data_IF_567150258396
#
_entry.id   IF_567150258396
#
_cell.length_a   1.000
_cell.length_b   1.000
_cell.length_c   1.000
_cell.angle_alpha   90.00
_cell.angle_beta   90.00
_cell.angle_gamma   90.00
#
_symmetry.space_group_name_H-M   'P 1'
#
loop_
_entity.id
_entity.type
_entity.pdbx_description
1 polymer ?
#
# COMPACT_ATOMS: atom_id res chain seq x y z
N UNK A 1 59.93 -0.24 -20.75
CA UNK A 1 59.85 -0.87 -20.13
C UNK A 1 58.24 0.00 -19.68
N UNK A 2 56.54 -0.94 -20.23
CA UNK A 2 55.88 -0.30 -19.98
C UNK A 2 54.77 -0.55 -19.23
N UNK A 3 54.28 0.25 -18.27
CA UNK A 3 53.56 -0.40 -16.98
C UNK A 3 52.23 0.04 -17.43
N UNK A 4 51.68 -1.45 -16.86
CA UNK A 4 50.41 -2.01 -17.21
C UNK A 4 49.33 -1.27 -16.30
N UNK A 5 48.31 -0.36 -16.28
CA UNK A 5 47.03 -0.30 -15.77
C UNK A 5 46.36 -1.01 -14.96
N UNK A 6 46.05 -1.30 -13.84
CA UNK A 6 44.73 -2.11 -13.25
C UNK A 6 43.91 -1.59 -13.73
N UNK A 7 42.84 -2.81 -14.20
CA UNK A 7 41.75 -2.94 -14.69
C UNK A 7 40.77 -2.46 -13.31
N UNK A 8 39.65 -1.55 -13.62
CA UNK A 8 38.95 -1.49 -12.30
C UNK A 8 38.08 -2.87 -12.42
N UNK A 9 38.00 -3.07 -11.72
CA UNK A 9 36.81 -3.88 -10.98
C UNK A 9 35.41 -3.15 -11.00
N UNK A 10 34.55 -4.05 -11.89
CA UNK A 10 33.59 -3.10 -11.59
C UNK A 10 32.50 -3.23 -9.82
N UNK A 11 31.95 -2.19 -9.99
CA UNK A 11 31.24 -1.83 -8.86
C UNK A 11 29.90 -3.21 -8.80
N UNK A 12 29.80 -4.13 -7.83
CA UNK A 12 28.57 -5.18 -7.71
C UNK A 12 27.18 -4.04 -7.04
N UNK A 13 26.49 -3.95 -7.82
CA UNK A 13 25.45 -3.21 -7.75
C UNK A 13 24.65 -4.21 -6.43
N UNK A 14 25.05 -3.97 -5.14
CA UNK A 14 24.66 -4.67 -4.13
C UNK A 14 22.91 -5.42 -4.17
N UNK A 15 22.36 -6.75 -4.98
CA UNK A 15 21.46 -7.38 -5.17
C UNK A 15 21.25 -8.14 -3.58
N UNK A 16 20.35 -8.11 -3.14
CA UNK A 16 19.69 -8.82 -1.94
C UNK A 16 20.06 -10.12 -2.31
N UNK A 17 20.56 -10.66 -1.51
CA UNK A 17 20.97 -12.22 -1.36
C UNK A 17 19.78 -12.69 -1.64
N UNK A 18 19.58 -13.43 -3.12
CA UNK A 18 19.04 -14.69 -3.19
C UNK A 18 17.07 -14.63 -3.22
N UNK A 19 16.66 -13.83 -3.82
CA UNK A 19 15.81 -13.89 -4.12
C UNK A 19 15.34 -14.98 -5.46
N UNK A 20 14.28 -15.39 -5.41
CA UNK A 20 13.68 -15.68 -7.38
C UNK A 20 13.08 -14.88 -7.85
N UNK A 21 14.07 -14.32 -9.08
CA UNK A 21 13.74 -13.23 -9.67
C UNK A 21 11.78 -13.58 -10.74
N UNK A 22 11.82 -14.29 -10.76
CA UNK A 22 10.54 -15.12 -11.45
C UNK A 22 9.44 -14.81 -10.51
N UNK A 23 9.56 -15.09 -8.91
CA UNK A 23 8.54 -15.08 -8.19
C UNK A 23 8.04 -13.36 -7.44
N UNK A 24 9.65 -12.50 -8.10
CA UNK A 24 9.38 -11.05 -7.66
C UNK A 24 8.44 -10.66 -8.23
N UNK A 25 8.90 -10.67 -9.95
CA UNK A 25 7.96 -10.21 -10.71
C UNK A 25 6.50 -10.94 -10.32
N UNK A 26 6.31 -12.29 -10.08
CA UNK A 26 4.55 -12.47 -9.78
C UNK A 26 4.07 -11.96 -9.26
N UNK A 27 5.01 -11.34 -8.19
CA UNK A 27 4.08 -10.52 -6.42
C UNK A 27 4.08 -8.84 -6.99
N UNK A 28 4.63 -8.71 -8.16
CA UNK A 28 4.70 -7.52 -8.58
C UNK A 28 2.90 -7.25 -8.94
N UNK A 29 2.38 -8.85 -9.98
CA UNK A 29 1.34 -8.60 -10.69
C UNK A 29 0.06 -8.64 -9.37
N UNK A 30 0.64 -9.33 -8.48
CA UNK A 30 -0.31 -9.64 -7.05
C UNK A 30 -0.28 -8.15 -6.27
N UNK A 31 0.34 -7.06 -6.21
CA UNK A 31 0.47 -6.36 -5.74
C UNK A 31 -0.73 -5.06 -6.56
N UNK A 32 -0.34 -5.08 -7.59
CA UNK A 32 -1.26 -4.52 -8.97
C UNK A 32 -2.60 -4.71 -8.86
N UNK A 33 -3.16 -6.19 -9.04
CA UNK A 33 -4.02 -7.09 -8.45
C UNK A 33 -4.74 -6.06 -7.61
N UNK A 34 -4.53 -6.14 -6.60
CA UNK A 34 -4.68 -5.40 -5.29
C UNK A 34 -5.16 -4.06 -5.17
N UNK A 35 -4.61 -3.07 -6.01
CA UNK A 35 -4.39 -1.39 -6.19
C UNK A 35 -6.31 -1.25 -6.85
N UNK A 36 -6.59 -2.22 -7.80
CA UNK A 36 -7.81 -1.89 -8.53
C UNK A 36 -9.24 -1.91 -7.24
N UNK A 37 -9.91 -1.16 -7.56
CA UNK A 37 -10.82 -1.50 -6.43
C UNK A 37 -12.10 -2.30 -6.96
N UNK A 38 -11.88 -3.01 -7.92
CA UNK A 38 -12.27 -4.44 -8.00
C UNK A 38 -11.74 -5.05 -9.23
N UNK A 39 -12.98 -6.42 -9.92
CA UNK A 39 -12.10 -6.85 -10.99
C UNK A 39 -11.66 -5.76 -12.03
N UNK A 40 -9.89 -6.66 -12.66
CA UNK A 40 -9.62 -5.43 -13.78
C UNK A 40 -9.06 -6.76 -14.84
N UNK A 41 -9.26 -5.31 -16.33
CA UNK A 41 -9.09 -6.38 -17.30
C UNK A 41 -7.41 -6.48 -17.51
N UNK A 42 -7.02 -8.12 -18.02
CA UNK A 42 -5.51 -8.49 -18.34
C UNK A 42 -4.50 -6.89 -18.76
N UNK A 43 -5.35 -6.52 -19.53
CA UNK A 43 -4.58 -5.34 -20.17
C UNK A 43 -4.26 -3.93 -19.14
N UNK A 44 -5.01 -3.92 -18.41
CA UNK A 44 -4.63 -2.80 -17.27
C UNK A 44 -4.34 -3.21 -16.25
N UNK A 45 -3.52 -4.56 -15.99
CA UNK A 45 -3.23 -5.26 -14.90
C UNK A 45 -1.81 -5.29 -15.27
N UNK A 46 -1.72 -5.28 -16.98
CA UNK A 46 0.28 -5.33 -17.64
C UNK A 46 0.28 -4.36 -17.44
N UNK A 47 -0.35 -3.22 -18.45
CA UNK A 47 0.08 -1.41 -18.19
C UNK A 47 1.00 -1.14 -16.84
N UNK A 48 0.09 -1.65 -15.54
CA UNK A 48 0.22 -1.23 -14.33
C UNK A 48 1.23 -1.90 -13.96
N UNK A 49 1.41 -2.98 -13.97
CA UNK A 49 2.99 -3.88 -13.72
C UNK A 49 4.09 -3.60 -14.38
N UNK A 50 3.74 -2.79 -15.67
CA UNK A 50 5.07 -2.35 -16.44
C UNK A 50 5.50 -3.83 -17.46
N UNK A 51 4.86 -4.92 -17.53
CA UNK A 51 5.20 -6.08 -18.41
C UNK A 51 4.03 -6.57 -19.29
N UNK A 52 4.67 -7.31 -20.35
CA UNK A 52 3.65 -8.03 -21.50
C UNK A 52 2.76 -8.57 -21.17
N UNK A 53 1.32 -8.55 -21.63
CA UNK A 53 0.48 -9.06 -21.30
C UNK A 53 0.16 -10.67 -20.97
N UNK A 54 1.43 -11.46 -21.77
CA UNK A 54 1.10 -12.86 -22.04
C UNK A 54 2.26 -13.55 -20.44
N UNK A 55 3.00 -12.42 -20.10
CA UNK A 55 3.72 -12.29 -18.97
C UNK A 55 3.11 -12.54 -17.72
N UNK A 56 1.97 -12.02 -17.63
CA UNK A 56 1.01 -11.15 -16.36
C UNK A 56 -0.04 -12.12 -16.84
N UNK A 57 -0.42 -12.74 -18.08
CA UNK A 57 -1.30 -13.86 -17.76
C UNK A 57 -0.50 -15.07 -17.11
N UNK A 58 0.39 -15.50 -17.20
CA UNK A 58 1.04 -16.76 -16.99
C UNK A 58 1.09 -17.07 -15.59
N UNK A 59 1.62 -15.34 -14.83
CA UNK A 59 1.57 -15.08 -13.50
C UNK A 59 0.06 -15.02 -12.48
N UNK A 60 -1.31 -14.80 -13.34
CA UNK A 60 -2.44 -14.51 -13.36
C UNK A 60 -3.22 -16.40 -13.16
N UNK A 61 -2.70 -16.77 -14.08
CA UNK A 61 -2.86 -18.01 -14.09
C UNK A 61 -2.69 -19.21 -12.89
N UNK A 62 -1.16 -18.81 -12.42
CA UNK A 62 -0.51 -19.49 -11.28
C UNK A 62 -1.33 -19.11 -10.23
N UNK A 63 -1.53 -17.72 -10.16
CA UNK A 63 -2.32 -17.23 -8.83
C UNK A 63 -3.61 -17.84 -8.69
N UNK A 64 -4.35 -17.93 -9.79
CA UNK A 64 -5.74 -18.80 -10.22
C UNK A 64 -6.04 -20.09 -9.37
N UNK A 65 -4.56 -20.77 -9.79
CA UNK A 65 -4.48 -22.13 -9.28
C UNK A 65 -4.04 -22.39 -8.11
N UNK A 66 -3.27 -21.08 -7.39
CA UNK A 66 -3.12 -21.18 -5.67
C UNK A 66 -4.37 -20.56 -4.77
N UNK A 67 -5.83 -20.13 -5.40
CA UNK A 67 -7.01 -19.22 -5.28
C UNK A 67 -6.32 -17.81 -4.88
N UNK A 68 -5.65 -17.19 -5.34
CA UNK A 68 -5.05 -16.01 -4.55
C UNK A 68 -5.70 -14.97 -5.53
N UNK A 69 -5.91 -15.78 -7.16
CA UNK A 69 -6.85 -14.77 -7.69
C UNK A 69 -7.89 -15.59 -8.39
N UNK A 70 -8.83 -14.99 -8.93
CA UNK A 70 -9.62 -15.51 -9.57
C UNK A 70 -10.28 -14.90 -10.34
N UNK A 71 -10.81 -15.49 -12.08
CA UNK A 71 -11.19 -14.65 -13.09
C UNK A 71 -12.39 -14.89 -13.18
N UNK A 72 -13.07 -13.70 -13.13
CA UNK A 72 -14.73 -13.72 -13.17
C UNK A 72 -15.19 -14.01 -14.76
N UNK A 73 -16.32 -15.44 -15.35
CA UNK A 73 -16.54 -16.09 -16.19
C UNK A 73 -17.13 -14.95 -17.12
N UNK A 74 -18.31 -14.49 -16.68
CA UNK A 74 -18.63 -13.63 -17.92
C UNK A 74 -18.26 -12.26 -18.34
N UNK A 75 -17.14 -11.72 -17.72
CA UNK A 75 -16.70 -10.83 -17.83
C UNK A 75 -15.11 -11.20 -18.53
N UNK A 76 -14.59 -11.90 -18.33
CA UNK A 76 -12.95 -12.62 -18.47
C UNK A 76 -12.29 -11.78 -17.43
N UNK A 77 -13.04 -10.69 -16.61
CA UNK A 77 -11.75 -9.64 -15.80
C UNK A 77 -11.21 -10.83 -14.33
N UNK A 78 -9.71 -10.39 -13.99
CA UNK A 78 -9.40 -10.99 -12.95
C UNK A 78 -10.02 -10.00 -11.88
N UNK A 79 -9.58 -10.58 -10.34
CA UNK A 79 -10.01 -10.30 -9.24
C UNK A 79 -9.59 -11.06 -8.06
N UNK A 80 -8.97 -10.69 -6.95
CA UNK A 80 -8.47 -11.34 -5.70
C UNK A 80 -9.04 -12.07 -5.36
N UNK A 81 -8.36 -13.40 -5.36
CA UNK A 81 -9.40 -14.92 -5.01
C UNK A 81 -9.56 -14.94 -3.16
N UNK A 82 -10.47 -16.30 -2.72
CA UNK A 82 -10.43 -16.41 -1.09
C UNK A 82 -9.02 -16.84 -0.52
N UNK A 83 -8.22 -16.91 -0.96
CA UNK A 83 -6.87 -17.16 -0.33
C UNK A 83 -6.10 -16.19 0.14
N UNK A 84 -6.19 -14.89 -1.37
CA UNK A 84 -5.90 -13.53 -0.84
C UNK A 84 -6.47 -13.33 0.94
N UNK A 85 -7.78 -13.28 1.00
CA UNK A 85 -8.29 -12.65 1.66
C UNK A 85 -7.88 -13.91 3.61
N UNK A 86 -7.89 -15.13 3.22
CA UNK A 86 -7.53 -15.91 4.20
C UNK A 86 -6.04 -15.46 4.86
N UNK A 87 -4.87 -15.00 3.92
CA UNK A 87 -3.73 -14.68 4.36
C UNK A 87 -3.84 -13.38 4.95
N UNK A 88 -5.23 -12.45 4.59
CA UNK A 88 -5.00 -11.13 5.33
C UNK A 88 -5.56 -11.57 6.46
N UNK A 89 -6.65 -11.84 6.87
CA UNK A 89 -7.11 -12.35 8.05
C UNK A 89 -6.27 -12.95 9.01
N UNK A 90 -5.64 -13.96 8.83
CA UNK A 90 -4.70 -14.55 9.05
C UNK A 90 -3.57 -13.71 9.70
N UNK A 91 -2.93 -12.95 9.23
CA UNK A 91 -1.85 -11.27 9.19
C UNK A 91 -2.53 -10.88 10.31
N UNK A 92 -3.53 -10.12 9.93
CA UNK A 92 -4.22 -9.42 10.97
C UNK A 92 -4.79 -10.23 12.21
N UNK A 93 -4.88 -11.19 12.75
CA UNK A 93 -5.33 -12.10 13.28
C UNK A 93 -3.80 -12.48 14.37
N UNK A 94 -2.91 -12.67 14.06
CA UNK A 94 -1.89 -12.95 14.82
C UNK A 94 -0.94 -11.61 15.30
N UNK A 95 -1.69 -10.50 14.94
CA UNK A 95 -1.58 -9.19 15.48
C UNK A 95 -2.19 -8.66 17.28
N UNK A 96 -1.72 -8.71 17.91
CA UNK A 96 -2.34 -8.27 19.40
C UNK A 96 -2.54 -7.66 19.21
N UNK A 97 -1.93 -6.15 18.90
CA UNK A 97 -2.37 -4.80 18.72
C UNK A 97 -3.38 -4.39 18.37
N UNK A 98 -3.74 -4.90 17.24
CA UNK A 98 -4.78 -4.86 15.98
C UNK A 98 -6.13 -5.69 16.88
N UNK A 99 -5.79 -6.59 16.71
CA UNK A 99 -6.79 -7.33 18.13
C UNK A 99 -7.43 -6.42 19.12
N UNK A 100 -6.89 -6.02 20.11
CA UNK A 100 -6.84 -5.04 20.99
C UNK A 100 -7.28 -3.47 20.94
N UNK A 101 -6.71 -3.21 19.92
CA UNK A 101 -7.54 -1.87 19.62
C UNK A 101 -8.93 -1.76 18.82
N UNK A 102 -9.22 -3.08 18.79
CA UNK A 102 -10.58 -3.47 17.57
C UNK A 102 -11.44 -3.91 18.48
N UNK A 103 -10.98 -3.81 19.62
CA UNK A 103 -12.10 -4.08 20.90
C UNK A 103 -13.03 -2.86 21.62
N UNK A 104 -11.85 -1.77 21.67
CA UNK A 104 -12.31 -0.23 21.83
C UNK A 104 -13.39 0.58 20.57
N UNK A 105 -13.39 -0.14 19.36
CA UNK A 105 -13.83 0.73 17.96
C UNK A 105 -15.54 0.84 18.22
N UNK A 106 -16.05 -0.27 18.10
CA UNK A 106 -17.25 -0.49 18.49
C UNK A 106 -18.02 0.70 19.63
N UNK A 107 -17.09 0.78 21.00
CA UNK A 107 -17.44 1.86 22.03
C UNK A 107 -17.19 3.29 21.62
N UNK A 108 -16.04 3.25 21.01
CA UNK A 108 -15.64 4.35 20.31
C UNK A 108 -16.76 5.61 19.30
N UNK A 109 -17.54 4.24 18.08
CA UNK A 109 -17.90 4.35 17.26
C UNK A 109 -19.46 5.10 17.82
N UNK A 110 -20.13 3.80 18.60
CA UNK A 110 -21.35 4.28 19.58
C UNK A 110 -21.80 5.54 20.14
N UNK A 111 -20.28 6.01 21.29
CA UNK A 111 -20.14 7.09 21.97
C UNK A 111 -20.23 8.82 20.95
N UNK A 112 -19.41 8.35 19.98
CA UNK A 112 -19.04 9.90 19.19
C UNK A 112 -20.49 9.52 18.13
N UNK A 113 -21.04 8.20 17.75
CA UNK A 113 -22.08 8.41 16.74
C UNK A 113 -21.92 8.76 15.55
N UNK A 114 -20.15 8.10 15.25
CA UNK A 114 -19.32 8.24 14.19
C UNK A 114 -18.96 6.58 13.81
N UNK A 115 -18.26 7.21 12.49
CA UNK A 115 -17.92 5.92 12.53
C UNK A 115 -15.99 5.70 12.63
N UNK A 116 -15.89 4.35 13.59
CA UNK A 116 -14.79 4.66 13.73
C UNK A 116 -13.87 3.78 12.49
N UNK A 117 -12.50 3.60 12.66
CA UNK A 117 -11.19 2.86 11.67
C UNK A 117 -9.87 3.05 12.28
N UNK A 118 -9.68 1.84 12.49
CA UNK A 118 -8.38 1.37 13.24
C UNK A 118 -7.53 1.06 11.27
N UNK A 119 -6.74 1.95 11.77
CA UNK A 119 -5.72 2.04 10.58
C UNK A 119 -4.07 1.62 11.05
N UNK A 120 -3.26 0.51 10.23
CA UNK A 120 -1.74 -0.22 10.43
C UNK A 120 -0.76 0.49 9.46
N UNK A 121 -0.06 0.69 9.35
CA UNK A 121 1.42 0.62 8.83
C UNK A 121 1.02 -0.22 7.23
N UNK A 122 1.31 -0.04 6.20
CA UNK A 122 1.96 -1.39 5.41
C UNK A 122 2.43 -0.44 4.50
N UNK A 123 3.11 -1.20 3.02
CA UNK A 123 4.09 -0.61 2.26
C UNK A 123 3.31 0.42 1.39
N UNK A 124 1.74 0.47 1.10
CA UNK A 124 1.12 1.54 0.61
C UNK A 124 1.03 2.85 1.49
N UNK A 125 1.37 2.99 2.87
CA UNK A 125 1.34 3.95 3.59
C UNK A 125 -0.09 3.30 4.88
N UNK A 126 -0.72 4.28 5.74
CA UNK A 126 -1.68 4.13 6.61
C UNK A 126 -2.55 3.35 5.98
N UNK A 127 -3.37 2.10 6.70
CA UNK A 127 -4.26 1.08 5.26
C UNK A 127 -4.89 1.01 6.66
N UNK A 128 -6.75 1.12 5.83
CA UNK A 128 -7.75 0.35 7.01
C UNK A 128 -7.54 -0.94 7.40
N UNK A 129 -7.16 -1.67 8.24
CA UNK A 129 -7.75 -2.62 8.64
C UNK A 129 -9.16 -3.49 9.29
N UNK A 130 -9.58 -2.33 10.37
CA UNK A 130 -10.56 -2.45 10.85
C UNK A 130 -11.61 -1.79 10.81
N UNK A 131 -13.21 -1.45 10.55
CA UNK A 131 -13.73 -0.26 10.47
C UNK A 131 -15.51 -0.79 11.27
N UNK A 132 -15.88 0.58 12.02
CA UNK A 132 -16.80 0.17 12.86
C UNK A 132 -18.09 1.54 12.35
N UNK A 133 -19.08 1.01 12.25
CA UNK A 133 -20.64 2.30 11.59
C UNK A 133 -20.57 2.46 12.82
N UNK A 134 -20.78 4.15 13.27
CA UNK A 134 -21.62 4.83 14.34
C UNK A 134 -22.68 4.61 13.49
N UNK A 135 -24.14 5.00 14.50
CA UNK A 135 -25.65 4.95 14.14
C UNK A 135 -26.34 6.71 13.36
N UNK A 136 -24.87 7.42 12.81
CA UNK A 136 -25.24 8.01 11.83
C UNK A 136 -24.85 7.73 10.65
N UNK A 137 -25.50 7.67 9.72
CA UNK A 137 -25.11 7.33 8.26
C UNK A 137 -24.34 8.52 7.48
N UNK A 138 -23.07 7.97 7.55
CA UNK A 138 -22.22 8.42 7.02
C UNK A 138 -21.43 7.98 5.95
N UNK A 139 -22.14 8.47 4.45
CA UNK A 139 -21.07 8.22 3.02
C UNK A 139 -20.20 8.24 3.03
N UNK A 140 -18.85 7.18 2.56
CA UNK A 140 -17.67 7.36 2.66
C UNK A 140 -17.38 6.24 1.58
N UNK A 141 -16.57 6.57 0.63
CA UNK A 141 -15.95 5.27 -0.16
C UNK A 141 -14.32 4.52 0.56
N UNK A 142 -14.53 5.37 2.04
CA UNK A 142 -13.16 4.82 2.68
C UNK A 142 -13.90 2.88 3.77
N UNK A 143 -13.41 1.99 3.05
CA UNK A 143 -13.32 0.81 3.58
C UNK A 143 -12.21 0.03 4.23
N UNK A 144 -12.60 -1.11 4.04
CA UNK A 144 -11.21 -2.02 4.24
C UNK A 144 -10.08 -2.09 3.31
N UNK A 145 -8.94 -2.43 3.93
CA UNK A 145 -7.81 -2.13 2.60
C UNK A 145 -7.57 -0.68 1.69
N UNK A 146 -8.39 0.22 2.23
CA UNK A 146 -8.62 1.94 2.00
C UNK A 146 -6.85 2.18 2.49
N UNK A 147 -6.54 3.37 1.66
CA UNK A 147 -5.00 3.60 2.39
C UNK A 147 -5.38 4.85 2.28
N UNK A 148 -5.00 5.83 3.72
CA UNK A 148 -4.38 7.44 3.51
C UNK A 148 -3.58 7.89 3.13
N UNK A 149 -3.21 9.02 2.79
CA UNK A 149 -2.35 9.91 2.22
C UNK A 149 -1.46 10.42 3.37
N UNK A 150 -0.31 10.61 3.43
CA UNK A 150 0.52 11.13 4.57
C UNK A 150 0.41 12.68 4.79
N UNK A 151 0.23 13.83 3.88
CA UNK A 151 -0.03 15.00 3.77
C UNK A 151 -1.22 15.36 4.11
N UNK A 152 -1.99 14.75 3.59
CA UNK A 152 -3.99 15.31 3.09
C UNK A 152 -5.16 14.48 4.08
N UNK A 153 -4.22 13.65 5.29
CA UNK A 153 -5.73 13.07 5.69
C UNK A 153 -4.91 13.16 7.47
N UNK A 154 -5.89 13.10 8.42
CA UNK A 154 -5.66 13.21 9.24
C UNK A 154 -4.74 11.98 9.82
N UNK A 155 -5.34 10.95 10.13
CA UNK A 155 -4.56 9.70 10.00
C UNK A 155 -2.76 9.57 9.30
N UNK A 156 -2.92 10.04 8.13
CA UNK A 156 -1.34 9.99 7.35
C UNK A 156 -0.47 11.04 8.57
N UNK A 157 -1.12 12.30 8.75
CA UNK A 157 -0.62 13.12 9.99
C UNK A 157 -0.17 12.23 10.98
N UNK A 158 -0.75 11.61 11.63
CA UNK A 158 -0.74 10.91 12.73
C UNK A 158 0.61 9.92 12.56
N UNK A 159 0.64 8.72 11.34
CA UNK A 159 1.16 8.40 11.28
C UNK A 159 3.25 8.87 10.78
N UNK A 160 2.08 10.12 9.98
CA UNK A 160 3.70 11.38 9.83
C UNK A 160 4.49 11.78 11.22
N UNK A 161 4.06 11.58 12.34
CA UNK A 161 4.08 12.40 13.46
C UNK A 161 5.02 11.51 14.41
N UNK A 162 4.70 10.00 14.33
CA UNK A 162 4.78 9.12 15.18
C UNK A 162 5.39 7.95 15.09
N UNK A 163 5.54 7.61 13.53
CA UNK A 163 6.61 6.47 12.86
C UNK A 163 8.35 6.82 12.47
N UNK A 164 8.82 5.96 12.69
CA UNK A 164 10.06 6.07 12.32
C UNK A 164 10.70 6.83 11.00
N UNK A 165 11.06 8.15 10.92
CA UNK A 165 11.59 8.68 9.42
C UNK A 165 12.07 7.51 8.26
N UNK A 166 12.66 7.06 8.66
CA UNK A 166 13.43 5.41 7.81
C UNK A 166 11.61 4.71 6.88
N UNK A 167 11.01 4.45 7.68
CA UNK A 167 9.73 4.01 6.97
C UNK A 167 8.95 4.92 6.50
N UNK A 168 9.17 6.14 6.77
CA UNK A 168 8.26 7.17 5.93
C UNK A 168 8.64 7.80 4.57
N UNK A 169 10.54 7.88 4.28
CA UNK A 169 10.64 8.23 3.18
C UNK A 169 10.27 8.26 2.35
N UNK A 170 10.10 7.00 1.76
CA UNK A 170 9.72 6.64 0.31
C UNK A 170 8.01 6.95 0.29
N UNK A 171 7.75 6.99 0.74
CA UNK A 171 6.15 7.19 0.44
C UNK A 171 5.85 8.75 0.60
N UNK A 172 6.83 9.50 1.25
CA UNK A 172 6.48 11.42 1.00
C UNK A 172 7.44 11.52 -0.04
N UNK A 173 8.45 11.03 -0.42
CA UNK A 173 8.89 11.70 -2.08
C UNK A 173 8.19 11.05 -2.96
N UNK A 174 7.19 10.23 -2.76
CA UNK A 174 6.09 9.56 -3.51
C UNK A 174 4.75 10.72 -3.98
N UNK A 175 4.30 11.03 -2.59
CA UNK A 175 3.47 12.12 -2.62
C UNK A 175 3.88 13.47 -2.97
N UNK A 176 5.51 14.15 -2.92
CA UNK A 176 5.90 14.92 -3.15
C UNK A 176 6.04 15.06 -4.43
N UNK A 177 6.22 13.76 -5.40
CA UNK A 177 6.37 13.90 -6.92
C UNK A 177 4.94 13.73 -7.29
N UNK A 178 3.89 13.69 -6.57
CA UNK A 178 2.40 13.56 -7.09
C UNK A 178 2.44 15.14 -7.06
N UNK A 179 2.62 16.01 -5.77
CA UNK A 179 1.35 16.73 -5.70
C UNK A 179 2.75 18.04 -6.51
N UNK A 180 3.70 17.79 -6.68
CA UNK A 180 4.33 18.56 -8.15
C UNK A 180 3.84 18.28 -9.47
N UNK A 181 3.52 16.86 -9.68
CA UNK A 181 2.88 16.85 -11.04
C UNK A 181 1.16 16.72 -11.13
N UNK A 182 1.10 16.91 -10.24
CA UNK A 182 -0.46 17.02 -10.87
C UNK A 182 -1.28 18.06 -9.98
N UNK A 183 -0.12 19.27 -9.78
CA UNK A 183 -0.13 20.73 -8.93
C UNK A 183 -1.28 20.95 -7.91
N UNK A 184 -0.99 19.72 -6.95
CA UNK A 184 -1.69 19.61 -5.83
C UNK A 184 -0.96 20.78 -5.05
N UNK A 185 -2.12 21.59 -3.91
CA UNK A 185 -1.54 22.41 -3.04
C UNK A 185 -2.25 22.30 -1.70
N UNK A 186 -1.40 22.01 -0.53
CA UNK A 186 -1.87 22.31 0.86
C UNK A 186 -1.73 23.56 1.65
N UNK A 187 -2.66 23.96 2.25
CA UNK A 187 -3.09 24.90 3.02
C UNK A 187 -1.90 25.32 4.12
N UNK A 188 -1.86 23.81 4.28
CA UNK A 188 -0.92 24.42 5.75
C UNK A 188 0.49 24.19 5.53
N UNK A 189 0.91 23.56 4.12
CA UNK A 189 2.12 22.79 4.20
C UNK A 189 2.73 22.61 2.31
N UNK A 190 4.11 22.91 2.34
CA UNK A 190 4.74 22.92 1.13
C UNK A 190 5.89 21.40 1.26
N UNK A 191 5.93 21.02 -0.57
CA UNK A 191 6.20 19.61 -0.43
C UNK A 191 7.37 19.33 -0.71
N UNK A 192 8.31 19.98 0.57
CA UNK A 192 9.41 19.79 1.40
C UNK A 192 9.68 19.12 2.44
N UNK A 193 10.32 18.88 3.02
CA UNK A 193 11.17 18.09 4.19
C UNK A 193 11.12 19.44 6.01
N UNK A 194 11.50 20.32 5.32
CA UNK A 194 11.11 21.33 6.33
C UNK A 194 9.93 22.04 7.00
N UNK A 195 8.97 21.96 5.67
CA UNK A 195 7.84 21.98 6.14
C UNK A 195 7.04 20.87 6.60
N UNK A 196 7.36 19.83 6.27
CA UNK A 196 6.64 18.53 7.29
C UNK A 196 6.98 18.20 8.40
N UNK A 197 8.44 18.94 8.68
CA UNK A 197 9.11 19.09 10.37
C UNK A 197 8.18 19.71 11.18
N UNK A 198 7.81 21.15 10.41
CA UNK A 198 7.41 21.96 11.36
C UNK A 198 5.35 21.74 11.41
N UNK A 199 5.22 20.60 10.82
CA UNK A 199 3.91 20.16 11.05
C UNK A 199 4.32 18.99 11.85
N UNK A 200 4.69 18.39 11.67
CA UNK A 200 4.85 17.48 12.75
C UNK A 200 4.92 18.35 14.40
N UNK A 201 5.85 19.26 14.42
CA UNK A 201 5.81 19.95 15.64
C UNK A 201 4.37 20.39 16.23
N UNK A 202 3.68 20.31 15.33
CA UNK A 202 2.25 21.29 15.44
C UNK A 202 1.19 20.22 15.94
N UNK A 203 1.53 19.09 15.94
CA UNK A 203 0.63 17.37 16.04
C UNK A 203 1.10 16.90 17.51
N UNK A 204 2.85 16.82 17.82
CA UNK A 204 3.08 16.90 19.14
C UNK A 204 3.11 17.50 19.92
#
# INVERSE_FOLDING_TARGET
MKGKLPKETGEDNGTAPGGIQALDAALVVLRVLRAFDGPAHLSDIAREAGMPPSKVHRYLASFIHAGLAVQKERSGRYDLGPEAAELGVAAIGRNDFVVRAGEGLEELASTTGQAALLAVWSNSGPTVVRMERGPNLTTTSIGLGSTFPLLDSATGRVFLSYLARQRLMLRLQLEFERAVSSEISWPDLRPDLGSVETLIKKIR
#
